data_IF_308036949881
#
_entry.id   IF_308036949881
#
_cell.length_a   1.000
_cell.length_b   1.000
_cell.length_c   1.000
_cell.angle_alpha   90.00
_cell.angle_beta   90.00
_cell.angle_gamma   90.00
#
_symmetry.space_group_name_H-M   'P 1'
#
loop_
_entity.id
_entity.type
_entity.pdbx_description
1 polymer ?
#
# COMPACT_ATOMS: atom_id res chain seq x y z
N UNK A 1 4.84 1.26 68.20
CA UNK A 1 4.36 0.47 67.06
C UNK A 1 5.40 0.57 65.78
N UNK A 2 4.82 -0.47 65.15
CA UNK A 2 6.49 -0.40 64.19
C UNK A 2 6.18 1.11 62.96
N UNK A 3 7.04 1.82 62.32
CA UNK A 3 7.37 0.35 61.21
C UNK A 3 8.68 1.26 60.86
N UNK A 4 9.89 0.25 60.56
CA UNK A 4 11.40 0.14 59.85
C UNK A 4 11.19 0.75 58.35
N UNK A 5 11.79 1.51 57.64
CA UNK A 5 11.83 1.72 56.35
C UNK A 5 13.41 1.30 56.15
N UNK A 6 13.00 -0.03 55.58
CA UNK A 6 14.26 -0.26 54.71
C UNK A 6 13.85 0.23 53.11
N UNK A 7 15.35 0.75 52.84
CA UNK A 7 15.36 1.35 51.35
C UNK A 7 16.42 0.21 50.79
N UNK A 8 15.34 -0.43 49.94
CA UNK A 8 15.84 -1.15 48.77
C UNK A 8 16.24 -0.19 47.43
N UNK A 9 17.55 -0.56 47.22
CA UNK A 9 18.04 0.34 46.32
C UNK A 9 17.85 -1.21 44.87
N UNK A 10 17.05 -0.66 44.07
CA UNK A 10 16.73 -1.86 43.11
C UNK A 10 18.12 -1.45 42.24
N UNK A 11 19.12 -2.15 41.45
CA UNK A 11 19.53 -2.17 40.57
C UNK A 11 19.29 -2.38 39.35
N UNK A 12 18.79 -1.16 38.76
CA UNK A 12 18.44 -1.78 37.11
C UNK A 12 19.17 -2.22 35.92
N UNK A 13 19.20 -3.10 35.77
CA UNK A 13 20.41 -3.89 34.75
C UNK A 13 19.43 -3.06 33.48
N UNK A 14 20.37 -2.17 32.24
CA UNK A 14 19.74 -2.27 31.29
C UNK A 14 20.71 -3.09 30.62
N UNK A 15 19.46 -4.20 30.03
CA UNK A 15 20.10 -4.95 28.93
C UNK A 15 20.11 -3.66 27.76
N UNK A 16 21.15 -3.63 27.55
CA UNK A 16 21.56 -3.14 25.92
C UNK A 16 21.67 -4.22 25.01
N UNK A 17 20.56 -4.16 24.21
CA UNK A 17 20.91 -5.54 23.09
C UNK A 17 21.53 -4.73 22.19
N UNK A 18 22.90 -5.66 22.31
CA UNK A 18 23.58 -5.61 21.01
C UNK A 18 23.30 -6.19 20.23
N UNK A 19 22.77 -5.62 18.50
CA UNK A 19 22.65 -6.46 17.97
C UNK A 19 23.90 -6.86 16.93
N UNK A 20 24.39 -8.23 16.96
CA UNK A 20 25.64 -8.66 16.71
C UNK A 20 25.57 -8.51 15.04
N UNK A 21 27.16 -7.83 14.54
CA UNK A 21 27.56 -7.24 13.52
C UNK A 21 27.19 -8.14 12.67
N UNK A 22 27.44 -9.81 12.53
CA UNK A 22 27.36 -10.43 11.59
C UNK A 22 25.40 -10.78 10.91
N UNK A 23 24.59 -10.33 12.14
CA UNK A 23 23.37 -10.40 11.48
C UNK A 23 22.86 -9.03 10.70
N UNK A 24 23.57 -8.25 10.94
CA UNK A 24 23.18 -6.75 10.74
C UNK A 24 23.73 -6.71 9.07
N UNK A 25 25.08 -7.84 9.29
CA UNK A 25 25.56 -7.64 7.65
C UNK A 25 25.28 -8.53 6.56
N UNK A 26 24.28 -9.97 7.19
CA UNK A 26 23.37 -10.53 6.53
C UNK A 26 22.34 -10.11 5.99
N UNK A 27 21.62 -9.04 7.03
CA UNK A 27 20.58 -8.01 6.66
C UNK A 27 20.58 -7.38 4.82
N UNK A 28 22.05 -6.42 5.21
CA UNK A 28 22.64 -6.16 4.11
C UNK A 28 22.83 -6.96 2.89
N UNK A 29 23.30 -7.62 2.68
CA UNK A 29 23.97 -8.87 1.57
C UNK A 29 22.38 -8.86 1.09
N UNK A 30 21.06 -9.30 1.88
CA UNK A 30 20.19 -10.09 1.54
C UNK A 30 19.29 -8.99 0.96
N UNK A 31 19.19 -7.94 1.48
CA UNK A 31 18.59 -6.37 0.83
C UNK A 31 18.97 -5.99 -0.66
N UNK A 32 20.69 -6.23 -0.74
CA UNK A 32 21.10 -6.42 -1.83
C UNK A 32 20.89 -6.99 -2.77
N UNK A 33 20.65 -8.24 -2.55
CA UNK A 33 20.40 -9.30 -3.60
C UNK A 33 19.30 -8.75 -4.07
N UNK A 34 17.88 -8.64 -2.81
CA UNK A 34 16.54 -8.76 -3.13
C UNK A 34 16.32 -7.01 -4.38
N UNK A 35 17.44 -6.03 -3.96
CA UNK A 35 17.27 -5.00 -4.96
C UNK A 35 18.02 -5.10 -6.76
N UNK A 36 18.60 -6.30 -6.78
CA UNK A 36 18.95 -6.68 -8.23
C UNK A 36 17.77 -7.47 -8.46
N UNK A 37 17.67 -8.16 -7.81
CA UNK A 37 15.90 -9.06 -7.98
C UNK A 37 14.49 -7.78 -8.70
N UNK A 38 14.50 -6.93 -7.56
CA UNK A 38 13.05 -6.11 -7.63
C UNK A 38 13.48 -5.14 -9.29
N UNK A 39 14.78 -4.86 -9.69
CA UNK A 39 14.96 -4.07 -10.84
C UNK A 39 15.42 -5.56 -12.02
N UNK A 40 15.13 -6.90 -11.37
CA UNK A 40 15.94 -7.83 -12.58
C UNK A 40 14.26 -8.02 -13.69
N UNK A 41 14.74 -7.84 -15.15
CA UNK A 41 13.65 -8.41 -16.14
C UNK A 41 14.00 -9.95 -16.49
N UNK A 42 14.85 -10.52 -16.19
CA UNK A 42 14.60 -11.77 -16.35
C UNK A 42 13.45 -12.67 -15.74
N UNK A 43 13.00 -12.30 -14.32
CA UNK A 43 11.79 -12.40 -13.69
C UNK A 43 10.49 -12.62 -14.62
N UNK A 44 10.54 -12.08 -16.05
CA UNK A 44 9.42 -12.11 -16.44
C UNK A 44 9.51 -12.86 -17.59
N UNK A 45 8.28 -13.86 -18.48
CA UNK A 45 8.67 -14.52 -19.57
C UNK A 45 9.40 -14.13 -20.69
N UNK A 46 9.26 -12.83 -21.42
CA UNK A 46 10.04 -12.57 -22.48
C UNK A 46 11.00 -11.37 -21.94
N UNK A 47 11.29 -11.19 -20.68
CA UNK A 47 12.30 -10.83 -19.76
C UNK A 47 12.17 -9.18 -20.26
N UNK A 48 11.09 -8.32 -20.39
CA UNK A 48 10.19 -7.36 -20.86
C UNK A 48 10.40 -6.20 -19.29
N UNK A 49 9.91 -7.16 -18.60
CA UNK A 49 9.64 -5.91 -17.23
C UNK A 49 9.68 -6.71 -15.71
N UNK A 50 10.19 -6.02 -14.86
CA UNK A 50 10.97 -6.42 -13.59
C UNK A 50 9.47 -5.58 -12.43
N UNK A 51 10.02 -5.76 -11.40
CA UNK A 51 9.12 -5.46 -10.09
C UNK A 51 9.14 -3.88 -10.24
N UNK A 52 10.23 -3.01 -10.62
CA UNK A 52 10.28 -1.43 -10.74
C UNK A 52 9.58 -1.17 -11.91
N UNK A 53 9.31 -2.13 -12.89
CA UNK A 53 8.47 -1.73 -14.30
C UNK A 53 6.96 -1.14 -13.97
N UNK A 54 6.42 -1.73 -12.70
CA UNK A 54 4.96 -1.04 -12.57
C UNK A 54 5.06 -0.62 -11.01
N UNK A 55 6.14 -0.89 -9.99
CA UNK A 55 6.90 -0.48 -8.82
C UNK A 55 7.72 0.87 -9.40
N UNK A 56 7.85 2.15 -10.36
CA UNK A 56 8.64 3.05 -10.64
C UNK A 56 9.42 3.67 -9.17
N UNK A 57 10.59 2.82 -8.71
CA UNK A 57 11.34 4.09 -7.56
C UNK A 57 11.28 5.63 -7.76
N UNK A 58 11.44 6.28 -8.88
CA UNK A 58 11.09 7.61 -8.83
C UNK A 58 9.44 8.01 -8.59
N UNK A 59 8.73 7.58 -8.93
CA UNK A 59 6.93 7.88 -8.95
C UNK A 59 6.44 7.34 -7.99
N UNK A 60 7.06 7.03 -6.69
CA UNK A 60 6.41 6.82 -5.65
C UNK A 60 6.22 5.41 -5.96
N UNK A 61 6.62 4.84 -6.14
CA UNK A 61 6.38 3.34 -6.54
C UNK A 61 4.90 2.75 -6.90
N UNK A 62 4.74 3.46 -7.80
CA UNK A 62 3.40 3.19 -8.77
C UNK A 62 4.12 2.88 -10.12
N UNK A 63 2.86 2.60 -11.30
CA UNK A 63 3.12 2.57 -12.37
C UNK A 63 3.31 3.37 -13.38
N UNK A 64 4.04 4.57 -13.53
CA UNK A 64 3.96 6.10 -14.51
C UNK A 64 4.06 5.52 -16.14
N UNK A 65 3.72 4.12 -16.51
CA UNK A 65 4.09 3.90 -17.76
C UNK A 65 2.43 4.44 -18.51
N UNK A 66 2.19 5.51 -19.60
CA UNK A 66 1.35 5.32 -20.87
C UNK A 66 1.65 4.08 -21.72
N UNK A 67 0.15 2.99 -20.59
CA UNK A 67 0.48 1.96 -21.45
C UNK A 67 -1.20 1.79 -21.96
N UNK A 68 -1.94 2.98 -22.62
CA UNK A 68 -3.17 3.23 -22.66
C UNK A 68 -3.96 3.14 -21.96
N UNK A 69 -3.86 2.60 -20.62
CA UNK A 69 -4.94 2.64 -19.25
C UNK A 69 -5.00 3.96 -18.25
N UNK A 70 -4.09 4.57 -18.71
CA UNK A 70 -4.10 5.80 -17.85
C UNK A 70 -3.23 5.46 -16.93
N UNK A 71 -2.40 4.65 -16.21
CA UNK A 71 -2.40 4.18 -15.30
C UNK A 71 -3.25 3.39 -14.20
N UNK A 72 -4.84 3.35 -14.60
CA UNK A 72 -5.79 2.62 -13.66
C UNK A 72 -5.68 1.04 -13.79
N UNK A 73 -5.02 0.67 -14.18
CA UNK A 73 -3.58 -0.81 -14.08
C UNK A 73 -2.38 -0.79 -14.81
N UNK A 74 -2.01 -1.60 -15.00
CA UNK A 74 -0.60 -2.15 -15.38
C UNK A 74 -0.69 -3.30 -16.41
N UNK A 75 0.42 -2.80 -17.51
CA UNK A 75 0.00 -3.86 -18.62
C UNK A 75 1.09 -4.88 -18.03
N UNK A 76 0.79 -5.87 -18.64
CA UNK A 76 1.96 -7.52 -18.19
C UNK A 76 2.52 -7.39 -19.33
N UNK A 77 3.65 -8.57 -19.56
CA UNK A 77 5.09 -8.44 -20.08
C UNK A 77 4.79 -9.34 -21.13
N UNK A 78 3.35 -9.45 -21.27
CA UNK A 78 3.21 -10.42 -22.76
C UNK A 78 2.89 -8.99 -23.74
N UNK A 79 2.79 -7.53 -23.16
CA UNK A 79 2.48 -6.53 -23.52
C UNK A 79 0.86 -6.47 -24.25
N UNK A 80 -0.19 -6.87 -23.96
CA UNK A 80 -1.54 -6.99 -24.04
C UNK A 80 -2.51 -7.10 -23.11
N UNK A 81 -2.35 -7.92 -21.91
CA UNK A 81 -2.75 -8.04 -20.58
C UNK A 81 -2.86 -6.68 -19.83
N UNK A 82 -3.92 -6.57 -19.48
CA UNK A 82 -4.45 -5.35 -18.48
C UNK A 82 -4.76 -5.97 -17.49
N UNK A 83 -4.39 -5.94 -16.15
CA UNK A 83 -4.64 -6.10 -14.49
C UNK A 83 -6.66 -5.59 -14.39
N UNK A 84 -6.78 -5.52 -13.66
CA UNK A 84 -8.56 -4.96 -12.96
C UNK A 84 -8.52 -4.34 -12.07
N UNK A 85 -7.11 -4.12 -11.63
CA UNK A 85 -6.47 -3.21 -9.96
C UNK A 85 -5.63 -2.30 -10.80
N UNK A 86 -6.01 -1.26 -9.98
CA UNK A 86 -4.28 -0.18 -10.17
C UNK A 86 -3.25 -0.89 -8.96
N UNK A 87 -2.13 -0.62 -9.45
CA UNK A 87 -1.01 -1.18 -8.81
C UNK A 87 -0.71 0.05 -7.76
N UNK A 88 -1.02 -0.62 -6.24
CA UNK A 88 -1.00 0.31 -5.38
C UNK A 88 0.53 0.66 -4.92
N UNK A 89 0.90 1.59 -4.34
CA UNK A 89 2.50 1.73 -4.22
C UNK A 89 2.78 1.02 -3.55
N UNK A 90 4.02 0.70 -3.58
CA UNK A 90 5.35 -0.12 -2.64
C UNK A 90 5.45 0.94 -1.56
N UNK A 91 5.67 1.64 -1.38
CA UNK A 91 6.29 2.99 -0.26
C UNK A 91 5.57 2.32 1.02
N UNK A 92 6.03 1.92 1.53
CA UNK A 92 5.65 2.15 2.97
C UNK A 92 4.63 0.48 3.48
N UNK A 93 4.70 -0.23 2.34
CA UNK A 93 3.98 -1.57 2.44
C UNK A 93 4.78 -2.31 3.38
N UNK A 94 5.65 -2.86 3.49
CA UNK A 94 6.72 -3.36 5.12
C UNK A 94 5.81 -2.81 6.22
N UNK A 95 5.27 -2.46 6.40
CA UNK A 95 4.51 -1.84 8.09
C UNK A 95 3.01 -2.05 8.08
N UNK A 96 2.68 -3.40 6.78
CA UNK A 96 1.21 -4.10 6.77
C UNK A 96 1.25 -4.93 7.59
N UNK A 97 1.08 -5.52 9.07
CA UNK A 97 0.85 -6.63 9.24
C UNK A 97 0.74 -8.06 8.69
N UNK A 98 1.35 -9.22 9.36
CA UNK A 98 0.62 -10.28 8.84
C UNK A 98 -0.74 -10.42 8.79
N UNK A 99 -1.27 -10.77 7.52
CA UNK A 99 -3.44 -10.97 7.80
C UNK A 99 -3.61 -11.80 8.66
N UNK A 100 -4.53 -11.63 9.31
CA UNK A 100 -4.85 -11.94 10.80
C UNK A 100 -6.38 -11.11 10.82
N UNK A 101 -7.29 -11.76 12.14
CA UNK A 101 -8.25 -10.85 12.59
C UNK A 101 -7.01 -10.69 13.40
N UNK A 102 -7.94 -9.35 13.63
CA UNK A 102 -7.58 -8.93 15.41
C UNK A 102 -8.55 -9.64 16.66
N UNK A 103 -8.80 -8.87 18.36
CA UNK A 103 -9.21 -9.31 19.43
C UNK A 103 -10.70 -8.72 18.87
N UNK A 104 -11.41 -8.11 17.68
CA UNK A 104 -12.23 -7.77 17.63
C UNK A 104 -13.04 -8.80 16.30
N UNK A 105 -12.10 -9.34 16.24
CA UNK A 105 -12.49 -9.94 14.73
C UNK A 105 -12.85 -9.55 13.65
N UNK A 106 -12.13 -8.31 13.43
CA UNK A 106 -11.83 -7.67 12.39
C UNK A 106 -10.60 -8.06 11.46
N UNK A 107 -10.92 -8.54 10.32
CA UNK A 107 -9.85 -8.61 8.90
C UNK A 107 -8.63 -7.59 9.36
N UNK A 108 -7.79 -7.82 9.40
CA UNK A 108 -6.26 -6.75 9.39
C UNK A 108 -5.28 -7.32 8.65
N UNK A 109 -4.25 -6.14 7.92
CA UNK A 109 -2.68 -6.78 7.00
C UNK A 109 -3.06 -7.44 6.04
N UNK A 110 -1.66 -7.93 6.00
CA UNK A 110 -1.52 -9.00 4.42
C UNK A 110 -1.45 -7.89 3.80
N UNK A 111 -1.42 -8.37 2.53
CA UNK A 111 -0.80 -7.55 1.18
C UNK A 111 -1.71 -8.06 0.07
N UNK A 112 -1.58 -7.18 -1.38
CA UNK A 112 -2.33 -6.70 -2.30
C UNK A 112 -3.88 -5.86 -1.54
N UNK A 113 -4.90 -5.63 -2.71
CA UNK A 113 -6.26 -4.93 -1.98
C UNK A 113 -7.27 -5.83 -1.06
N UNK A 114 -6.39 -6.78 -1.72
CA UNK A 114 -7.80 -7.76 -0.87
C UNK A 114 -6.88 -8.68 0.47
N UNK A 115 -5.79 -8.65 0.40
CA UNK A 115 -5.37 -9.35 1.63
C UNK A 115 -5.05 -10.69 1.29
N UNK A 116 -5.07 -11.05 -0.42
CA UNK A 116 -4.69 -12.91 -0.64
C UNK A 116 -3.35 -13.06 -0.32
N UNK A 117 -2.62 -12.25 -0.03
CA UNK A 117 -0.94 -12.56 0.29
C UNK A 117 -0.89 -12.56 1.78
N UNK A 118 -0.27 -13.48 2.88
CA UNK A 118 -0.32 -12.83 4.42
C UNK A 118 0.90 -11.90 4.75
N UNK A 119 1.88 -12.07 4.09
CA UNK A 119 3.36 -10.98 3.98
C UNK A 119 3.69 -10.67 3.07
N UNK A 120 4.56 -9.75 3.09
CA UNK A 120 5.61 -9.00 1.62
C UNK A 120 5.92 -10.14 1.16
N UNK A 121 6.38 -11.35 1.70
CA UNK A 121 7.36 -12.87 0.93
C UNK A 121 6.04 -13.09 0.15
N UNK A 122 5.06 -13.30 0.67
CA UNK A 122 3.83 -14.56 -0.18
C UNK A 122 4.05 -13.16 -1.06
N UNK A 123 3.55 -12.17 -1.15
CA UNK A 123 3.22 -10.85 -2.17
C UNK A 123 3.95 -11.10 -3.44
N UNK A 124 5.46 -11.02 -3.28
CA UNK A 124 6.80 -11.13 -3.86
C UNK A 124 6.63 -12.58 -4.80
N UNK A 125 6.03 -13.07 -4.14
CA UNK A 125 6.47 -14.70 -4.79
C UNK A 125 5.02 -15.09 -6.06
N UNK A 126 3.62 -13.99 -6.21
CA UNK A 126 2.66 -13.90 -7.18
C UNK A 126 3.02 -13.41 -8.69
N UNK A 127 3.07 -11.82 -7.94
CA UNK A 127 3.55 -11.25 -9.87
C UNK A 127 4.13 -12.15 -11.12
N UNK A 128 5.60 -12.84 -10.27
CA UNK A 128 6.46 -13.44 -11.61
C UNK A 128 5.91 -14.59 -12.15
N UNK A 129 4.68 -15.44 -11.38
CA UNK A 129 3.83 -16.55 -11.94
C UNK A 129 2.66 -15.75 -12.03
N UNK A 130 2.24 -14.86 -11.98
CA UNK A 130 0.93 -14.49 -12.54
C UNK A 130 1.27 -13.93 -14.58
N UNK A 131 -0.09 -14.94 -15.13
CA UNK A 131 0.40 -15.02 -16.46
C UNK A 131 -0.28 -13.16 -17.09
N UNK A 132 -1.10 -12.52 -16.26
CA UNK A 132 -1.35 -11.10 -16.73
C UNK A 132 -0.33 -10.14 -15.99
N UNK A 133 0.65 -10.43 -15.21
CA UNK A 133 1.33 -9.84 -15.03
C UNK A 133 3.02 -10.47 -15.61
N UNK A 134 3.87 -11.09 -14.92
CA UNK A 134 5.07 -11.51 -15.20
C UNK A 134 5.17 -12.68 -16.27
N UNK A 135 4.37 -13.54 -16.06
CA UNK A 135 4.03 -14.45 -16.51
C UNK A 135 4.60 -15.76 -17.18
N UNK A 136 5.82 -15.72 -15.89
CA UNK A 136 6.30 -17.06 -15.67
C UNK A 136 5.96 -18.79 -15.63
N UNK A 137 6.08 -19.44 -16.37
CA UNK A 137 5.31 -20.91 -16.23
C UNK A 137 4.92 -21.31 -14.77
N UNK A 138 6.58 -21.54 -14.33
CA UNK A 138 6.50 -21.85 -12.91
C UNK A 138 8.01 -21.37 -12.07
N UNK A 139 8.06 -22.04 -10.58
CA UNK A 139 8.83 -21.52 -10.10
C UNK A 139 10.36 -22.21 -10.43
N UNK A 140 10.16 -23.13 -11.25
CA UNK A 140 11.71 -23.93 -11.97
C UNK A 140 11.55 -23.24 -13.13
N UNK A 141 11.05 -22.75 -13.77
CA UNK A 141 11.34 -21.84 -14.94
C UNK A 141 12.28 -20.35 -14.41
N UNK A 142 11.89 -19.82 -13.23
CA UNK A 142 12.48 -18.80 -12.70
C UNK A 142 13.79 -19.28 -12.04
N UNK A 143 13.49 -20.42 -12.02
CA UNK A 143 14.92 -20.81 -10.86
C UNK A 143 16.31 -21.08 -12.21
N UNK A 144 15.63 -21.79 -13.14
CA UNK A 144 16.33 -22.19 -14.61
C UNK A 144 16.81 -20.81 -15.31
N UNK A 145 15.79 -19.72 -15.04
CA UNK A 145 16.47 -18.01 -15.35
C UNK A 145 17.73 -17.48 -15.00
N UNK A 146 17.16 -17.87 -13.36
CA UNK A 146 18.31 -16.88 -12.82
C UNK A 146 19.44 -17.89 -12.30
N UNK A 147 19.87 -19.38 -12.65
CA UNK A 147 20.39 -19.77 -12.65
C UNK A 147 21.77 -19.44 -13.97
N UNK A 148 21.09 -18.84 -14.43
CA UNK A 148 22.20 -18.47 -15.97
C UNK A 148 23.13 -17.45 -15.78
N UNK A 149 22.55 -16.50 -14.67
CA UNK A 149 23.68 -15.61 -14.35
C UNK A 149 24.62 -15.76 -13.36
N UNK A 150 25.80 -16.21 -13.29
CA UNK A 150 26.99 -16.93 -12.03
C UNK A 150 26.54 -16.09 -11.25
N UNK A 151 26.48 -14.76 -11.21
CA UNK A 151 26.60 -13.79 -9.79
C UNK A 151 25.58 -14.08 -8.93
N UNK A 152 24.18 -14.20 -9.29
CA UNK A 152 23.24 -14.94 -8.57
C UNK A 152 23.59 -16.47 -8.08
N UNK A 153 24.17 -17.42 -8.98
CA UNK A 153 24.17 -18.29 -8.34
C UNK A 153 25.45 -17.97 -7.05
N UNK A 154 26.22 -17.55 -6.96
CA UNK A 154 27.41 -16.87 -5.98
C UNK A 154 26.05 -16.37 -4.99
N UNK A 155 25.85 -15.48 -5.07
CA UNK A 155 25.03 -14.31 -3.90
C UNK A 155 23.68 -15.07 -3.30
N UNK A 156 23.06 -15.97 -4.12
CA UNK A 156 22.24 -17.45 -3.30
C UNK A 156 22.77 -18.04 -2.41
N UNK A 157 23.73 -18.81 -3.09
CA UNK A 157 24.77 -19.43 -1.91
C UNK A 157 25.63 -19.47 -0.92
N UNK A 158 25.65 -18.09 -0.56
CA UNK A 158 26.55 -16.91 -0.10
C UNK A 158 25.34 -16.81 1.10
N UNK A 159 24.47 -16.06 0.78
CA UNK A 159 23.31 -16.00 1.76
C UNK A 159 22.31 -16.88 2.17
N UNK A 160 21.78 -18.10 1.63
CA UNK A 160 20.94 -19.06 1.93
C UNK A 160 22.00 -20.44 1.92
N UNK A 161 22.88 -20.43 2.09
CA UNK A 161 23.69 -21.96 1.75
C UNK A 161 23.35 -22.25 0.59
N UNK A 162 24.82 -23.45 0.12
CA UNK A 162 24.36 -24.72 -1.25
C UNK A 162 23.41 -25.31 -1.47
N UNK A 163 22.32 -25.26 -0.27
CA UNK A 163 20.98 -26.23 -0.65
C UNK A 163 19.95 -25.40 -0.92
N UNK A 164 20.11 -24.06 -1.38
CA UNK A 164 19.13 -23.22 -1.86
C UNK A 164 18.91 -23.46 -3.08
N UNK A 165 19.43 -23.97 -4.18
CA UNK A 165 19.10 -24.46 -5.36
C UNK A 165 18.85 -26.26 -5.19
N UNK A 166 18.67 -27.02 -4.04
CA UNK A 166 18.36 -28.05 -4.19
C UNK A 166 16.89 -28.44 -4.56
N UNK A 167 16.01 -27.57 -5.05
CA UNK A 167 14.36 -27.65 -5.47
C UNK A 167 13.70 -26.27 -5.92
N UNK A 168 12.76 -26.38 -6.75
CA UNK A 168 12.64 -24.53 -7.27
C UNK A 168 12.06 -23.80 -5.80
N UNK A 169 10.98 -24.85 -5.20
CA UNK A 169 10.16 -24.08 -4.23
C UNK A 169 11.37 -23.22 -2.90
N UNK A 170 12.19 -24.01 -2.39
CA UNK A 170 13.40 -23.74 -1.87
C UNK A 170 14.04 -22.59 -2.09
N UNK A 171 14.12 -22.30 -3.54
CA UNK A 171 14.99 -21.48 -4.55
C UNK A 171 14.05 -20.27 -4.45
N UNK A 172 12.72 -20.38 -4.69
CA UNK A 172 11.81 -19.56 -4.72
C UNK A 172 11.56 -18.40 -3.38
N UNK A 173 11.31 -19.42 -2.24
CA UNK A 173 11.12 -18.72 -0.71
C UNK A 173 12.63 -17.85 -0.55
N UNK A 174 13.90 -18.26 -1.38
CA UNK A 174 15.34 -17.59 -0.98
C UNK A 174 15.03 -16.05 -1.78
N UNK A 175 13.95 -16.19 -2.80
CA UNK A 175 13.99 -14.91 -4.27
C UNK A 175 13.02 -14.19 -3.37
N UNK A 176 11.69 -14.82 -3.29
CA UNK A 176 11.04 -13.73 -2.40
C UNK A 176 11.43 -13.24 -0.85
N UNK A 177 11.91 -14.07 -0.03
CA UNK A 177 12.35 -13.30 0.77
C UNK A 177 13.47 -12.01 0.81
N UNK A 178 14.04 -12.13 -0.24
CA UNK A 178 15.29 -11.34 -0.98
C UNK A 178 14.36 -10.11 -1.05
N UNK A 179 13.68 -9.82 -1.94
CA UNK A 179 12.88 -8.98 -2.67
C UNK A 179 11.84 -8.08 -1.18
N UNK A 180 11.85 -9.24 -0.52
CA UNK A 180 10.69 -8.52 0.48
C UNK A 180 11.93 -7.99 1.97
N UNK A 181 13.36 -8.54 2.05
CA UNK A 181 13.77 -7.17 2.60
C UNK A 181 14.45 -6.20 2.04
N UNK A 182 14.80 -5.99 0.88
CA UNK A 182 14.86 -4.91 -0.19
C UNK A 182 13.27 -4.08 0.32
N UNK A 183 12.64 -4.67 0.08
CA UNK A 183 11.13 -3.55 0.39
C UNK A 183 11.18 -2.96 1.76
N UNK A 184 11.63 -3.42 2.59
CA UNK A 184 11.52 -3.07 4.14
C UNK A 184 12.78 -1.95 4.71
N UNK A 185 13.80 -1.71 3.31
CA UNK A 185 14.82 -0.47 3.72
C UNK A 185 14.03 0.62 3.81
N UNK A 186 14.82 1.52 4.22
CA UNK A 186 14.65 2.94 4.31
C UNK A 186 14.11 3.38 2.62
N UNK A 187 15.18 3.03 1.51
CA UNK A 187 14.23 3.04 0.65
C UNK A 187 12.94 3.44 0.30
N UNK A 188 11.85 2.52 0.84
CA UNK A 188 10.77 2.40 0.79
C UNK A 188 10.15 3.23 1.76
N UNK A 189 10.65 3.57 2.75
CA UNK A 189 10.02 4.17 4.49
C UNK A 189 10.70 4.89 4.54
N UNK A 190 11.37 6.12 4.12
CA UNK A 190 12.17 7.05 4.28
C UNK A 190 11.45 8.07 5.53
N UNK A 191 10.22 7.81 5.97
CA UNK A 191 9.71 9.16 6.81
C UNK A 191 10.23 10.53 7.05
N UNK A 192 10.67 10.96 5.92
CA UNK A 192 11.26 12.11 5.02
C UNK A 192 9.92 13.27 4.78
N UNK A 193 8.69 13.29 4.41
CA UNK A 193 7.66 14.26 4.14
C UNK A 193 7.61 15.39 4.94
N UNK A 194 7.20 16.33 4.31
CA UNK A 194 6.98 17.96 5.31
C UNK A 194 6.22 17.52 6.38
N UNK A 195 5.61 16.27 6.52
CA UNK A 195 4.61 16.13 7.75
C UNK A 195 5.52 15.77 9.03
N UNK A 196 6.45 14.80 8.33
CA UNK A 196 7.30 14.42 9.17
C UNK A 196 8.68 15.42 9.86
N UNK A 197 8.80 16.09 8.80
CA UNK A 197 9.71 17.27 9.37
C UNK A 197 9.22 18.11 10.16
N UNK A 198 7.84 18.74 9.80
CA UNK A 198 6.71 19.40 10.77
C UNK A 198 7.10 18.68 11.83
N UNK A 199 6.77 17.30 12.25
CA UNK A 199 6.62 16.74 13.71
C UNK A 199 8.31 17.06 14.46
N UNK A 200 8.87 17.06 13.63
CA UNK A 200 10.63 17.32 14.27
C UNK A 200 10.70 18.74 14.40
N UNK A 201 9.76 19.43 13.94
CA UNK A 201 10.24 21.39 14.43
C UNK A 201 10.77 21.47 13.45
N UNK A 202 11.12 21.02 12.29
CA UNK A 202 12.57 21.61 10.99
C UNK A 202 12.03 22.32 10.53
N UNK A 203 10.20 22.62 10.33
CA UNK A 203 9.50 23.33 9.28
C UNK A 203 8.32 23.34 9.86
N UNK A 204 7.79 24.76 9.28
CA UNK A 204 6.24 25.20 9.54
C UNK A 204 5.09 24.54 8.76
N UNK A 205 4.09 24.41 9.00
CA UNK A 205 2.79 24.10 8.08
C UNK A 205 2.17 25.64 7.62
N UNK A 206 1.64 25.72 6.57
CA UNK A 206 0.89 26.67 6.31
C UNK A 206 -0.61 26.85 7.03
N UNK A 207 -1.10 27.97 6.85
CA UNK A 207 -2.58 27.93 7.82
C UNK A 207 -3.62 26.88 7.12
N UNK A 208 -3.09 26.54 5.77
CA UNK A 208 -4.14 25.75 5.61
C UNK A 208 -3.54 24.23 5.42
N UNK A 209 -2.53 24.40 5.75
CA UNK A 209 -1.91 22.65 5.30
C UNK A 209 -2.47 22.27 7.03
N UNK A 210 -2.16 23.33 8.31
CA UNK A 210 -2.46 22.95 9.63
C UNK A 210 -3.79 23.08 9.62
N UNK A 211 -5.11 24.11 9.13
CA UNK A 211 -6.10 23.14 8.99
C UNK A 211 -6.59 21.92 8.40
N UNK A 212 -5.58 21.69 7.36
CA UNK A 212 -6.17 20.37 6.73
C UNK A 212 -5.83 19.21 7.75
N UNK A 213 -4.67 18.93 8.44
CA UNK A 213 -4.19 18.29 9.46
C UNK A 213 -5.13 18.05 10.97
N UNK A 214 -5.62 19.35 10.96
CA UNK A 214 -6.41 19.54 12.41
C UNK A 214 -7.52 18.82 12.42
N UNK A 215 -8.21 19.05 10.68
CA UNK A 215 -9.44 18.41 10.33
C UNK A 215 -9.08 16.56 9.93
N UNK A 216 -7.91 16.61 9.40
CA UNK A 216 -7.96 15.05 9.32
C UNK A 216 -8.19 14.12 10.60
N UNK A 217 -7.55 15.05 12.00
CA UNK A 217 -7.49 14.22 13.25
C UNK A 217 -8.74 14.32 13.83
N UNK A 218 -9.68 15.00 13.34
CA UNK A 218 -10.83 16.04 14.49
C UNK A 218 -11.65 14.51 14.25
N UNK A 219 -12.34 13.88 15.46
CA UNK A 219 -13.54 13.12 15.73
C UNK A 219 -14.82 13.86 15.44
N UNK A 220 -14.74 15.14 15.58
CA UNK A 220 -16.07 15.91 15.38
C UNK A 220 -16.26 16.50 13.60
N UNK A 221 -15.38 17.03 13.17
CA UNK A 221 -15.51 17.56 11.91
C UNK A 221 -15.11 16.30 10.64
N UNK A 222 -14.92 15.35 10.88
CA UNK A 222 -14.28 14.30 9.90
C UNK A 222 -14.69 12.84 10.51
N UNK A 223 -13.55 12.24 9.76
CA UNK A 223 -14.11 10.48 9.64
C UNK A 223 -12.96 10.31 9.31
N UNK A 224 -11.85 11.07 8.75
CA UNK A 224 -10.90 10.37 8.26
C UNK A 224 -9.52 9.24 8.41
N UNK A 225 -9.66 9.62 10.22
CA UNK A 225 -8.73 9.21 11.21
C UNK A 225 -9.47 8.03 11.90
N UNK A 226 -10.94 7.52 11.32
CA UNK A 226 -11.21 6.10 12.18
C UNK A 226 -10.58 5.16 11.26
N UNK A 227 -10.35 5.07 10.05
CA UNK A 227 -9.34 4.15 8.94
C UNK A 227 -8.10 4.67 8.50
N UNK A 228 -8.05 5.71 8.51
CA UNK A 228 -6.80 6.22 8.02
C UNK A 228 -5.56 7.21 8.97
N UNK A 229 -5.66 6.21 10.49
CA UNK A 229 -4.79 6.17 11.11
C UNK A 229 -4.04 4.82 12.38
N UNK A 230 -3.06 5.19 12.24
CA UNK A 230 -2.84 3.63 12.97
C UNK A 230 -2.68 3.42 14.22
N UNK A 231 -1.60 4.70 14.95
CA UNK A 231 -1.68 5.57 16.18
C UNK A 231 -2.70 6.16 16.74
N UNK A 232 -3.42 6.22 17.77
CA UNK A 232 -4.38 7.39 18.16
C UNK A 232 -3.72 8.59 18.90
N UNK A 233 -2.52 7.99 19.29
CA UNK A 233 -1.17 9.11 19.88
C UNK A 233 -1.12 10.84 18.86
N UNK A 234 -1.58 11.66 19.22
CA UNK A 234 -1.34 12.86 18.26
C UNK A 234 0.18 12.79 17.96
N UNK A 235 0.45 13.39 16.88
CA UNK A 235 2.14 13.60 16.58
C UNK A 235 2.58 12.13 16.44
N UNK A 236 2.14 10.63 16.38
CA UNK A 236 2.94 9.41 16.18
C UNK A 236 3.97 10.21 15.46
N UNK A 237 4.90 9.87 15.55
CA UNK A 237 6.18 9.55 14.85
C UNK A 237 6.11 8.01 13.35
N UNK A 238 6.39 8.11 12.37
CA UNK A 238 6.39 6.94 11.98
C UNK A 238 4.92 6.55 11.83
N UNK A 239 3.82 7.18 11.72
CA UNK A 239 2.57 7.17 11.41
C UNK A 239 2.33 6.80 9.93
N UNK A 240 1.60 5.72 9.44
CA UNK A 240 1.23 4.87 8.14
C UNK A 240 -0.19 5.48 7.02
N UNK A 241 -0.98 5.92 8.28
CA UNK A 241 -1.68 6.40 7.81
C UNK A 241 -2.86 5.79 7.02
N UNK A 242 -2.94 4.13 8.30
CA UNK A 242 -3.97 3.07 7.43
C UNK A 242 -3.66 2.67 9.21
N UNK A 243 -5.27 1.66 9.56
CA UNK A 243 -5.65 1.07 10.04
C UNK A 243 -5.09 -0.35 9.49
N UNK A 244 -4.78 -0.86 8.17
CA UNK A 244 -4.80 -2.04 7.56
C UNK A 244 -6.27 -2.65 7.49
N UNK A 245 -7.62 -2.54 8.40
CA UNK A 245 -8.59 -2.55 8.24
C UNK A 245 -9.31 -2.85 6.41
N UNK A 246 -10.65 -3.65 6.70
CA UNK A 246 -10.86 -3.88 5.25
C UNK A 246 -12.20 -2.98 5.06
N UNK A 247 -12.40 -2.32 3.76
CA UNK A 247 -13.74 -1.37 3.96
C UNK A 247 -14.09 -1.38 2.57
N UNK A 248 -15.59 -1.76 2.91
CA UNK A 248 -16.38 -1.60 1.41
C UNK A 248 -16.53 0.54 1.86
N UNK A 249 -16.43 1.02 1.01
CA UNK A 249 -16.77 2.93 0.74
C UNK A 249 -17.96 3.02 -0.46
N UNK A 250 -17.64 1.96 -0.90
CA UNK A 250 -19.03 2.28 -2.61
C UNK A 250 -18.70 2.92 -3.68
N UNK A 251 -16.93 2.39 -3.82
CA UNK A 251 -16.55 2.63 -4.73
C UNK A 251 -17.24 2.07 -6.21
N UNK A 252 -17.62 2.92 -7.49
CA UNK A 252 -18.11 2.25 -8.60
C UNK A 252 -17.20 1.38 -9.34
N UNK A 253 -17.48 0.34 -10.55
CA UNK A 253 -17.09 0.09 -11.12
C UNK A 253 -16.31 1.22 -12.24
N UNK A 254 -15.09 0.46 -12.66
CA UNK A 254 -14.34 1.22 -13.56
C UNK A 254 -14.85 1.00 -15.07
N UNK A 255 -15.80 1.42 -15.37
CA UNK A 255 -16.14 0.85 -17.14
C UNK A 255 -14.94 1.17 -17.95
N UNK A 256 -14.03 2.46 -17.71
CA UNK A 256 -13.01 2.39 -18.65
C UNK A 256 -12.14 1.23 -18.72
N UNK A 257 -11.75 0.93 -17.38
CA UNK A 257 -10.74 -0.42 -17.17
C UNK A 257 -11.47 -1.66 -17.50
N UNK A 258 -12.45 -1.70 -17.21
CA UNK A 258 -13.11 -2.94 -17.74
C UNK A 258 -13.56 -2.92 -19.58
N UNK A 259 -14.12 -2.23 -20.01
CA UNK A 259 -13.84 -2.20 -21.39
C UNK A 259 -12.48 -2.04 -21.76
N UNK A 260 -11.28 -1.80 -21.41
CA UNK A 260 -9.91 -2.00 -21.81
C UNK A 260 -9.51 -3.12 -21.50
N UNK A 261 -9.40 -3.68 -20.19
CA UNK A 261 -9.41 -5.07 -20.10
C UNK A 261 -9.73 -6.26 -20.74
N UNK A 262 -11.41 -5.92 -21.35
CA UNK A 262 -12.58 -7.02 -21.46
C UNK A 262 -13.02 -7.63 -20.20
N UNK A 263 -12.76 -7.34 -19.07
CA UNK A 263 -13.41 -8.12 -18.36
C UNK A 263 -14.84 -7.79 -18.04
N UNK A 264 -16.20 -8.82 -18.22
CA UNK A 264 -17.66 -8.50 -18.08
C UNK A 264 -17.83 -7.53 -16.75
N UNK A 265 -18.18 -6.39 -17.00
CA UNK A 265 -19.00 -5.32 -16.13
C UNK A 265 -20.02 -6.19 -14.98
N UNK A 266 -20.49 -7.30 -15.63
CA UNK A 266 -21.10 -8.21 -14.44
C UNK A 266 -20.63 -9.16 -13.63
N UNK A 267 -19.15 -8.99 -14.10
CA UNK A 267 -18.36 -10.06 -13.39
C UNK A 267 -17.78 -9.18 -11.61
N UNK A 268 -17.89 -9.06 -10.76
CA UNK A 268 -18.18 -8.27 -9.43
C UNK A 268 -16.12 -8.42 -8.81
N UNK A 269 -15.38 -7.40 -9.01
CA UNK A 269 -14.58 -7.40 -7.70
C UNK A 269 -15.21 -7.55 -6.29
N UNK A 270 -15.23 -9.02 -6.15
CA UNK A 270 -15.35 -8.65 -4.47
C UNK A 270 -14.29 -8.85 -3.02
N UNK A 271 -13.70 -8.24 -3.91
CA UNK A 271 -12.82 -7.85 -2.87
C UNK A 271 -11.70 -8.71 -1.60
N UNK A 272 -12.35 -8.51 -0.33
CA UNK A 272 -11.71 -9.47 0.73
C UNK A 272 -11.73 -10.91 0.94
N UNK A 273 -13.29 -11.02 -0.11
CA UNK A 273 -13.85 -12.31 -0.09
C UNK A 273 -13.28 -13.28 -1.03
N UNK A 274 -12.72 -12.59 -2.08
CA UNK A 274 -11.49 -13.53 -3.05
C UNK A 274 -10.53 -14.25 -2.31
N UNK A 275 -10.21 -13.59 -1.00
CA UNK A 275 -8.89 -14.29 -0.40
C UNK A 275 -9.45 -15.56 -0.02
N UNK A 276 -8.91 -16.58 -0.33
CA UNK A 276 -8.91 -18.08 0.41
C UNK A 276 -8.98 -18.47 1.42
N UNK A 277 -8.71 -17.34 2.60
CA UNK A 277 -8.63 -17.37 3.93
C UNK A 277 -10.53 -16.72 4.26
N UNK A 278 -11.30 -16.15 3.21
CA UNK A 278 -12.16 -15.58 4.24
C UNK A 278 -13.60 -15.89 3.23
N UNK A 279 -13.99 -16.55 4.30
CA UNK A 279 -15.75 -17.46 4.08
C UNK A 279 -17.18 -16.64 4.05
N UNK A 280 -16.52 -15.65 4.83
CA UNK A 280 -17.33 -14.18 5.70
C UNK A 280 -18.18 -13.84 4.31
N UNK A 281 -19.49 -13.66 3.89
CA UNK A 281 -19.90 -12.96 2.89
C UNK A 281 -20.69 -11.26 3.20
N UNK A 282 -20.05 -10.89 4.69
CA UNK A 282 -19.76 -9.52 5.26
C UNK A 282 -18.47 -8.96 4.57
N UNK A 283 -17.65 -10.29 4.07
CA UNK A 283 -16.80 -9.33 3.33
C UNK A 283 -16.42 -8.41 1.94
N UNK A 284 -17.69 -9.06 1.36
CA UNK A 284 -17.53 -8.55 -0.08
C UNK A 284 -17.69 -7.17 -0.28
N UNK A 285 -16.55 -6.76 -1.16
CA UNK A 285 -16.89 -5.36 -1.86
C UNK A 285 -15.45 -4.66 -0.93
N UNK A 286 -15.22 -5.22 0.15
CA UNK A 286 -14.31 -4.86 1.08
C UNK A 286 -12.69 -4.91 0.62
N UNK A 287 -12.12 -3.68 0.61
CA UNK A 287 -10.89 -3.63 0.62
C UNK A 287 -9.42 -2.83 1.53
N UNK A 288 -8.63 -3.47 1.75
CA UNK A 288 -7.49 -2.94 2.60
C UNK A 288 -7.85 -1.63 2.46
N UNK A 289 -7.95 -0.76 3.70
CA UNK A 289 -7.26 0.72 3.89
C UNK A 289 -6.25 1.17 3.36
N UNK A 290 -5.68 1.83 2.04
CA UNK A 290 -4.04 2.02 1.68
C UNK A 290 -3.49 2.91 2.38
N UNK A 291 -2.14 3.06 2.30
CA UNK A 291 -1.75 4.29 3.42
C UNK A 291 -1.98 5.34 2.71
N UNK A 292 -2.33 6.82 3.25
CA UNK A 292 -2.20 7.91 2.61
C UNK A 292 -0.50 8.48 2.39
N UNK A 293 0.59 7.53 2.68
CA UNK A 293 1.74 8.22 2.04
C UNK A 293 2.06 8.40 0.62
N UNK A 294 2.80 9.75 0.28
CA UNK A 294 2.43 9.59 -1.21
C UNK A 294 1.41 9.93 -1.66
N UNK A 295 0.25 9.89 -1.59
CA UNK A 295 -1.21 9.79 -1.82
C UNK A 295 -1.15 10.81 -2.78
N UNK A 296 -0.69 12.21 -2.65
CA UNK A 296 -0.81 13.51 -3.53
C UNK A 296 0.09 13.17 -4.79
N UNK A 297 0.72 12.23 -5.30
CA UNK A 297 1.43 11.71 -6.11
C UNK A 297 1.06 10.26 -6.87
N UNK A 298 0.79 9.37 -6.20
CA UNK A 298 0.18 7.96 -6.53
C UNK A 298 -1.40 7.80 -7.16
N UNK A 299 -1.94 9.00 -8.04
CA UNK A 299 -2.96 8.64 -8.75
C UNK A 299 -2.73 8.13 -9.97
N UNK A 300 -3.72 7.41 -10.43
CA UNK A 300 -4.92 7.17 -10.10
C UNK A 300 -5.29 6.59 -8.70
N UNK A 301 -7.08 7.25 -8.14
CA UNK A 301 -6.90 6.46 -7.12
C UNK A 301 -8.07 5.67 -6.79
N UNK A 302 -8.16 4.76 -5.56
CA UNK A 302 -9.03 3.90 -5.44
C UNK A 302 -8.42 2.33 -5.96
N UNK A 303 -8.98 0.82 -5.53
CA UNK A 303 -8.58 0.02 -5.80
C UNK A 303 -8.74 -0.43 -7.39
N UNK A 304 -9.19 0.00 -8.39
CA UNK A 304 -9.45 0.26 -9.74
C UNK A 304 -9.17 1.65 -10.22
N UNK A 305 -8.96 2.23 -10.04
CA UNK A 305 -7.59 3.62 -10.46
C UNK A 305 -9.06 5.00 -11.38
N UNK A 306 -10.29 4.30 -10.46
CA UNK A 306 -11.91 5.36 -10.94
C UNK A 306 -11.39 6.73 -10.84
N UNK A 307 -10.99 7.23 -10.28
CA UNK A 307 -10.74 8.78 -9.74
C UNK A 307 -9.09 9.35 -10.02
N UNK A 308 -9.19 10.19 -10.76
CA UNK A 308 -8.06 10.68 -11.59
C UNK A 308 -7.52 11.88 -10.58
N UNK A 309 -7.95 12.68 -9.82
CA UNK A 309 -7.88 13.86 -8.89
C UNK A 309 -8.24 13.68 -7.31
N UNK A 310 -7.54 13.55 -6.19
CA UNK A 310 -7.10 13.29 -4.91
C UNK A 310 -8.39 14.69 -3.96
N UNK A 311 -8.70 15.42 -4.96
CA UNK A 311 -9.56 16.25 -4.76
C UNK A 311 -11.16 15.31 -4.40
N UNK A 312 -10.89 14.71 -6.37
CA UNK A 312 -12.52 14.13 -6.14
C UNK A 312 -12.36 13.01 -5.53
N UNK A 313 -11.50 12.24 -4.90
CA UNK A 313 -11.23 11.30 -4.04
C UNK A 313 -12.00 12.41 -2.22
N UNK A 314 -11.76 13.21 -2.11
CA UNK A 314 -12.62 13.79 -0.92
C UNK A 314 -14.16 14.04 -1.06
N UNK A 315 -14.42 14.75 -2.14
CA UNK A 315 -15.39 14.61 -2.72
C UNK A 315 -16.64 13.57 -2.56
N UNK A 316 -15.58 12.20 -3.16
CA UNK A 316 -16.80 11.18 -3.07
C UNK A 316 -17.08 10.53 -1.54
N UNK A 317 -15.64 10.75 -0.96
CA UNK A 317 -16.61 11.01 0.74
C UNK A 317 -17.56 11.53 0.86
N UNK A 318 -17.02 13.24 0.78
CA UNK A 318 -18.38 13.74 1.21
C UNK A 318 -19.69 13.97 0.52
N UNK A 319 -19.89 13.10 -0.47
CA UNK A 319 -21.31 12.35 -1.26
C UNK A 319 -22.47 11.82 0.28
N UNK A 320 -21.43 11.49 0.93
CA UNK A 320 -22.27 10.34 2.28
C UNK A 320 -23.10 11.66 3.11
N UNK A 321 -22.16 12.65 3.28
CA UNK A 321 -22.41 13.30 4.28
C UNK A 321 -23.26 15.09 3.56
N UNK A 322 -23.41 15.09 2.41
CA UNK A 322 -23.96 16.26 1.71
C UNK A 322 -24.96 15.98 1.15
N UNK A 323 -25.70 16.22 1.29
CA UNK A 323 -27.19 15.74 0.34
C UNK A 323 -27.37 17.14 -1.01
N UNK A 324 -26.25 18.24 -1.10
CA UNK A 324 -27.02 18.93 -2.16
C UNK A 324 -26.46 18.33 -3.85
N UNK A 325 -27.20 18.62 -4.75
CA UNK A 325 -27.04 18.26 -5.85
C UNK A 325 -25.38 18.06 -6.10
N UNK A 326 -24.68 18.73 -6.17
CA UNK A 326 -23.09 19.33 -6.40
C UNK A 326 -22.38 18.15 -5.65
N UNK A 327 -22.75 17.86 -4.58
CA UNK A 327 -22.12 16.54 -3.67
C UNK A 327 -22.43 15.06 -4.83
N UNK A 328 -23.76 14.87 -5.40
CA UNK A 328 -23.94 13.72 -5.74
C UNK A 328 -23.44 13.62 -7.04
N UNK A 329 -22.40 14.53 -7.96
CA UNK A 329 -21.89 14.68 -9.13
C UNK A 329 -20.30 14.50 -8.87
N UNK A 330 -19.79 13.40 -9.19
CA UNK A 330 -18.78 13.35 -9.88
C UNK A 330 -18.29 14.28 -10.81
N UNK A 331 -17.02 15.60 -9.99
CA UNK A 331 -16.53 16.75 -10.99
C UNK A 331 -16.10 16.43 -12.22
N UNK A 332 -15.22 14.79 -11.93
CA UNK A 332 -14.55 14.46 -13.46
C UNK A 332 -15.16 13.91 -14.71
N UNK A 333 -16.38 14.18 -14.27
CA UNK A 333 -17.65 13.44 -15.54
C UNK A 333 -18.84 13.77 -15.40
N UNK A 334 -18.73 15.26 -14.71
CA UNK A 334 -20.34 15.54 -14.15
C UNK A 334 -21.38 15.22 -14.68
N UNK A 335 -21.09 13.72 -14.12
CA UNK A 335 -22.39 12.58 -14.16
C UNK A 335 -22.52 12.51 -12.62
N UNK A 336 -24.18 11.77 -12.42
CA UNK A 336 -23.70 11.00 -10.72
C UNK A 336 -22.65 10.45 -10.56
N UNK A 337 -22.40 9.85 -9.40
CA UNK A 337 -21.49 9.39 -8.64
C UNK A 337 -21.63 7.32 -9.28
N UNK A 338 -21.09 6.99 -9.73
CA UNK A 338 -21.39 5.44 -10.10
C UNK A 338 -22.09 4.58 -8.98
N UNK A 339 -22.99 3.26 -9.41
CA UNK A 339 -23.45 2.82 -8.64
C UNK A 339 -22.48 1.61 -7.75
N UNK A 340 -22.42 1.84 -6.60
CA UNK A 340 -21.08 0.81 -5.60
C UNK A 340 -21.39 -0.43 -6.90
N UNK A 341 -19.75 -1.07 -6.97
CA UNK A 341 -19.98 -2.19 -7.64
C UNK A 341 -20.19 -3.47 -6.90
N UNK A 342 -20.11 -3.17 -5.65
CA UNK A 342 -20.42 -4.01 -4.70
C UNK A 342 -21.36 -3.16 -3.50
N UNK A 343 -23.00 -2.98 -3.49
CA UNK A 343 -23.79 -2.39 -2.68
C UNK A 343 -23.79 -2.88 -1.46
N UNK A 344 -23.65 -4.35 -0.82
CA UNK A 344 -23.84 -4.55 0.28
C UNK A 344 -22.12 -4.15 1.21
N UNK A 345 -22.61 -4.50 2.06
CA UNK A 345 -21.34 -4.15 3.73
C UNK A 345 -20.63 -3.04 3.66
N UNK A 346 -20.99 -1.83 2.75
CA UNK A 346 -21.16 -0.63 2.63
C UNK A 346 -20.55 -0.17 4.27
N UNK A 347 -19.52 0.43 4.39
CA UNK A 347 -19.01 1.14 5.67
C UNK A 347 -19.73 2.50 6.55
N UNK A 348 -21.68 2.21 6.04
CA UNK A 348 -22.17 3.33 6.23
C UNK A 348 -21.99 4.47 7.56
N UNK A 349 -21.86 3.72 8.84
CA UNK A 349 -21.78 4.14 9.62
C UNK A 349 -20.60 5.13 9.99
N UNK A 350 -19.27 4.62 9.39
CA UNK A 350 -18.27 5.09 9.43
C UNK A 350 -18.01 6.46 8.42
N UNK A 351 -18.59 6.31 7.11
CA UNK A 351 -19.05 7.13 6.21
C UNK A 351 -19.96 8.47 6.27
N UNK A 352 -21.30 7.95 6.91
CA UNK A 352 -22.15 9.53 7.63
C UNK A 352 -21.55 9.95 8.62
N UNK A 353 -20.57 9.77 9.27
CA UNK A 353 -19.71 10.77 10.15
C UNK A 353 -19.18 11.92 10.08
N UNK A 354 -19.66 13.15 10.81
CA UNK A 354 -19.36 14.15 10.51
C UNK A 354 -20.21 14.94 9.76
N UNK A 355 -19.90 16.39 9.74
CA UNK A 355 -20.84 17.24 8.83
C UNK A 355 -20.42 17.14 7.80
N UNK A 356 -21.23 17.56 6.57
CA UNK A 356 -21.20 17.97 5.34
C UNK A 356 -19.44 18.84 4.99
N UNK A 357 -18.58 18.82 3.97
CA UNK A 357 -17.29 19.58 3.94
C UNK A 357 -17.65 20.12 2.96
N UNK A 358 -17.31 21.68 2.99
CA UNK A 358 -17.25 22.93 2.13
C UNK A 358 -16.19 22.84 1.48
N UNK A 359 -15.99 23.63 0.25
CA UNK A 359 -14.64 23.34 -0.39
C UNK A 359 -13.40 24.28 0.23
N UNK A 360 -13.41 24.80 1.15
CA UNK A 360 -12.51 25.68 1.80
C UNK A 360 -11.73 24.28 3.09
N UNK A 361 -12.73 23.06 3.42
CA UNK A 361 -12.45 22.58 3.93
C UNK A 361 -11.61 21.31 3.62
N UNK A 362 -12.20 21.00 2.24
CA UNK A 362 -11.56 19.75 1.22
C UNK A 362 -10.12 20.17 0.73
N UNK A 363 -10.32 21.35 0.73
CA UNK A 363 -9.25 22.31 -0.31
C UNK A 363 -7.87 21.81 1.02
N UNK A 364 -8.42 22.32 1.95
CA UNK A 364 -7.19 22.16 3.41
C UNK A 364 -7.03 20.55 3.68
N UNK A 365 -7.88 19.53 3.53
CA UNK A 365 -7.39 18.28 3.29
C UNK A 365 -6.56 17.95 2.25
N UNK A 366 -6.90 18.44 1.52
CA UNK A 366 -5.92 18.04 -0.40
C UNK A 366 -4.55 18.53 0.59
N UNK A 367 -4.56 19.50 1.20
CA UNK A 367 -2.80 20.60 0.75
C UNK A 367 -2.30 19.58 2.07
N UNK A 368 -3.16 19.33 3.08
CA UNK A 368 -2.28 18.40 4.04
C UNK A 368 -2.10 16.89 3.33
N UNK A 369 -2.59 16.44 2.65
CA UNK A 369 -2.00 15.37 2.56
C UNK A 369 -1.40 15.71 1.59
N UNK A 370 -0.92 16.51 0.47
CA UNK A 370 0.50 16.87 -0.02
C UNK A 370 1.37 17.10 0.54
N UNK A 371 0.95 17.39 1.93
CA UNK A 371 2.72 17.27 2.88
C UNK A 371 3.16 15.67 3.48
N UNK A 372 2.24 14.70 2.69
CA UNK A 372 2.60 13.37 3.36
C UNK A 372 3.15 12.75 2.38
N UNK A 373 3.68 13.68 1.40
CA UNK A 373 4.49 13.37 0.01
C UNK A 373 6.36 13.23 0.40
N UNK A 374 6.86 12.01 0.26
CA UNK A 374 8.44 12.28 0.90
C UNK A 374 8.79 12.87 0.09
N UNK A 375 9.85 13.52 0.82
CA UNK A 375 10.91 14.63 -0.01
C UNK A 375 11.19 14.66 -1.37
N UNK A 376 11.58 12.79 -1.69
CA UNK A 376 12.16 12.95 -3.15
C UNK A 376 11.15 13.28 -4.26
N UNK A 377 9.92 13.20 -3.76
CA UNK A 377 8.85 13.06 -4.74
C UNK A 377 7.69 14.62 -4.78
N UNK A 378 8.20 15.59 -3.97
CA UNK A 378 7.72 16.96 -3.94
C UNK A 378 7.93 17.65 -5.13
N UNK A 379 8.33 17.04 -6.10
CA UNK A 379 8.49 17.49 -7.41
C UNK A 379 7.81 17.35 -8.16
N UNK A 380 7.24 16.79 -7.71
CA UNK A 380 5.74 15.67 -8.75
C UNK A 380 4.65 16.16 -8.60
N UNK A 381 4.37 16.85 -6.78
CA UNK A 381 3.64 17.54 -6.46
C UNK A 381 2.87 18.30 -7.58
N UNK A 382 1.49 18.47 -7.85
CA UNK A 382 1.02 19.52 -9.16
C UNK A 382 0.72 20.90 -8.29
N UNK A 383 0.71 21.84 -8.68
CA UNK A 383 0.56 22.77 -8.09
C UNK A 383 -0.71 23.54 -7.38
#
# INVERSE_FOLDING_TARGET
MHILFKSCLAYGVAAVFFSSPLLAQDVSLKAELGERLFFETELSANGTQSCSTCHDPEHGFIDPRDNGANAMASLGDNGSSLGDRNAPSAAYAAFAPVFHKNDKGVYVGGMFHDGRAATLQDQAGGPPLNPDEMGMSSKGAVLNRLKQNPDYVVSFKKIYGQKVFQDADTAYTAITDAIAAFEKTNRFSPFDSKYDRFLRGEVTLSDQEELGRVLFFSQQFTNCNICHQLRTSPGAEREVFTNYEYHNIGVPTNMALRKLNGVDTKVKDLGLFLNPNVDDPKQKGKFKTPSLRNVAVTGPYMHNGVFKDLRTVIKFYNKYNSLTDAAQINPETVQAWGAPEVDQNISLKELKTGPALKSKRIDALVAFLKTLTDKRYEHLLTP
#
